data_IF_857204877087
#
_entry.id   IF_857204877087
#
_cell.length_a   1.000
_cell.length_b   1.000
_cell.length_c   1.000
_cell.angle_alpha   90.00
_cell.angle_beta   90.00
_cell.angle_gamma   90.00
#
_symmetry.space_group_name_H-M   'P 1'
#
loop_
_entity.id
_entity.type
_entity.pdbx_description
1 polymer ?
#
# COMPACT_ATOMS: atom_id res chain seq x y z
N UNK A 1 -19.15 10.69 -6.67
CA UNK A 1 -17.66 10.09 -6.46
C UNK A 1 -16.90 9.21 -5.77
N UNK A 2 -15.66 9.07 -6.12
CA UNK A 2 -15.18 7.31 -6.24
C UNK A 2 -14.81 7.75 -4.44
N UNK A 3 -14.85 6.00 -4.39
CA UNK A 3 -14.85 5.60 -2.97
C UNK A 3 -13.08 5.29 -2.82
N UNK A 4 -12.32 5.69 -2.08
CA UNK A 4 -11.22 5.20 -1.70
C UNK A 4 -10.78 4.60 -0.64
N UNK A 5 -10.21 3.41 -0.61
CA UNK A 5 -9.88 2.44 0.58
C UNK A 5 -8.31 2.35 0.45
N UNK A 6 -8.06 2.43 1.63
CA UNK A 6 -6.53 2.86 1.93
C UNK A 6 -6.17 1.23 2.95
N UNK A 7 -5.39 0.49 2.87
CA UNK A 7 -5.14 -0.75 3.58
C UNK A 7 -3.73 -0.79 3.78
N UNK A 8 -4.14 -0.19 5.21
CA UNK A 8 -2.18 -0.20 6.00
C UNK A 8 -1.82 -1.05 6.56
N UNK A 9 -0.76 -1.32 6.22
CA UNK A 9 0.22 -2.57 6.80
C UNK A 9 1.51 -2.09 7.50
N UNK A 10 1.16 -1.78 8.52
CA UNK A 10 2.75 -1.31 9.23
C UNK A 10 2.63 -1.66 10.90
N UNK A 11 4.12 -2.20 11.15
CA UNK A 11 3.64 -3.21 12.29
C UNK A 11 3.86 -2.11 14.11
N UNK A 12 4.24 -1.28 13.31
CA UNK A 12 4.04 0.02 14.42
C UNK A 12 3.56 1.37 13.73
N UNK A 13 2.85 1.30 13.34
CA UNK A 13 2.26 2.39 12.29
C UNK A 13 2.26 3.91 13.29
N UNK A 14 2.01 3.61 14.43
CA UNK A 14 2.02 5.11 15.47
C UNK A 14 2.91 5.46 15.75
N UNK A 15 3.98 4.98 15.67
CA UNK A 15 5.33 5.77 15.59
C UNK A 15 6.01 5.67 14.25
N UNK A 16 5.30 5.62 12.72
CA UNK A 16 5.52 5.63 11.92
C UNK A 16 6.08 7.33 11.32
N UNK A 17 6.77 7.91 10.89
CA UNK A 17 6.66 9.14 10.53
C UNK A 17 6.25 9.14 9.07
N UNK A 18 6.67 8.42 8.35
CA UNK A 18 6.69 8.58 7.11
C UNK A 18 4.98 7.71 6.85
N UNK A 19 5.03 7.01 7.12
CA UNK A 19 3.66 6.33 6.50
C UNK A 19 2.15 6.94 7.22
N UNK A 20 2.75 7.44 8.41
CA UNK A 20 1.49 8.46 9.45
C UNK A 20 1.58 9.53 8.35
N UNK A 21 2.28 10.38 7.84
CA UNK A 21 2.05 11.68 7.17
C UNK A 21 1.67 11.23 5.73
N UNK A 22 1.80 10.07 5.22
CA UNK A 22 1.29 10.17 3.91
C UNK A 22 -0.08 9.85 4.15
N UNK A 23 -0.43 8.66 4.83
CA UNK A 23 -2.23 8.79 5.18
C UNK A 23 -2.75 9.62 5.61
N UNK A 24 -1.93 10.74 6.67
CA UNK A 24 -3.03 11.59 7.49
C UNK A 24 -3.59 12.81 6.47
N UNK A 25 -2.46 12.87 5.11
CA UNK A 25 -2.75 13.86 4.29
C UNK A 25 -3.71 13.37 3.22
N UNK A 26 -3.74 12.00 3.07
CA UNK A 26 -4.37 11.30 1.79
C UNK A 26 -5.92 11.24 2.80
N UNK A 27 -5.71 11.55 4.03
CA UNK A 27 -7.29 11.41 4.43
C UNK A 27 -7.75 12.85 4.75
N UNK A 28 -7.30 14.20 4.72
CA UNK A 28 -7.53 15.44 4.47
C UNK A 28 -8.09 15.90 3.52
N UNK A 29 -7.41 15.17 2.17
CA UNK A 29 -7.97 15.44 1.21
C UNK A 29 -8.59 14.50 -0.19
N UNK A 30 -9.06 13.00 0.73
CA UNK A 30 -9.77 12.84 -0.30
C UNK A 30 -11.11 11.96 0.55
N UNK A 31 -12.33 12.74 -0.33
CA UNK A 31 -13.32 12.89 0.64
C UNK A 31 -14.12 12.02 0.92
N UNK A 32 -14.35 10.63 0.02
CA UNK A 32 -14.52 9.55 0.42
C UNK A 32 -13.49 8.87 0.89
N UNK A 33 -12.91 8.22 1.89
CA UNK A 33 -11.69 8.08 2.40
C UNK A 33 -11.93 6.57 3.37
N UNK A 34 -11.82 5.21 3.03
CA UNK A 34 -11.84 4.34 3.91
C UNK A 34 -10.08 3.83 4.45
N UNK A 35 -10.40 4.09 5.50
CA UNK A 35 -8.41 3.35 6.30
C UNK A 35 -9.03 2.08 6.97
N UNK A 36 -8.12 0.95 7.01
CA UNK A 36 -7.97 -0.17 7.02
C UNK A 36 -6.65 -0.17 7.66
N UNK A 37 -6.36 -0.12 8.64
CA UNK A 37 -5.49 -0.07 9.43
C UNK A 37 -5.24 -1.58 10.32
N UNK A 38 -4.51 -2.16 9.07
CA UNK A 38 -4.42 -3.98 9.57
C UNK A 38 -4.05 -4.41 10.67
N UNK A 39 -2.94 -3.58 11.39
CA UNK A 39 -1.97 -4.35 12.41
C UNK A 39 -3.04 -3.47 13.98
N UNK A 40 -3.63 -2.49 13.85
CA UNK A 40 -5.22 -2.51 14.89
C UNK A 40 -6.05 -3.06 14.45
N UNK A 41 -6.48 -3.50 13.79
CA UNK A 41 -7.74 -4.16 13.57
C UNK A 41 -7.74 -5.41 13.68
N UNK A 42 -6.23 -6.21 13.20
CA UNK A 42 -6.16 -7.91 13.70
C UNK A 42 -4.79 -7.83 14.27
N UNK A 43 -4.68 -7.71 15.45
CA UNK A 43 -3.22 -7.42 16.09
C UNK A 43 -3.05 -8.92 16.19
N UNK A 44 -4.08 -9.89 16.27
CA UNK A 44 -3.88 -11.81 16.19
C UNK A 44 -3.61 -12.54 15.05
N UNK A 45 -3.30 -11.42 13.78
CA UNK A 45 -3.64 -11.50 12.51
C UNK A 45 -4.64 -12.65 12.21
N UNK A 46 -5.83 -12.72 13.40
CA UNK A 46 -6.60 -13.33 12.87
C UNK A 46 -8.43 -12.50 12.02
N UNK A 47 -7.95 -12.21 10.47
CA UNK A 47 -8.68 -11.34 9.75
C UNK A 47 -10.14 -11.87 9.41
N UNK A 48 -11.09 -10.70 9.96
CA UNK A 48 -12.36 -10.45 9.22
C UNK A 48 -12.40 -11.13 8.08
N UNK A 49 -12.50 -11.87 6.76
CA UNK A 49 -12.43 -11.74 6.04
C UNK A 49 -13.20 -10.98 5.02
N UNK A 50 -14.91 -11.61 5.45
CA UNK A 50 -16.02 -10.87 5.45
C UNK A 50 -16.10 -9.44 5.07
N UNK A 51 -15.61 -8.94 6.57
CA UNK A 51 -15.36 -6.77 6.53
C UNK A 51 -14.14 -6.62 5.57
N UNK A 52 -13.42 -7.22 5.25
CA UNK A 52 -12.45 -6.90 4.15
C UNK A 52 -12.55 -7.08 2.91
N UNK A 53 -13.61 -7.56 2.67
CA UNK A 53 -14.42 -8.01 0.73
C UNK A 53 -15.29 -7.02 1.06
N UNK A 54 -16.42 -6.76 1.79
CA UNK A 54 -17.51 -5.90 2.37
C UNK A 54 -16.57 -4.18 1.58
N UNK A 55 -15.51 -4.12 2.42
CA UNK A 55 -14.55 -3.23 2.28
C UNK A 55 -14.20 -2.95 0.51
N UNK A 56 -13.52 -3.63 0.13
CA UNK A 56 -12.85 -4.13 -1.05
C UNK A 56 -14.33 -3.67 -2.12
N UNK A 57 -15.77 -4.42 -2.20
CA UNK A 57 -16.97 -4.29 -2.74
C UNK A 57 -16.90 -2.41 -3.12
N UNK A 58 -17.13 -1.92 -1.54
CA UNK A 58 -17.63 -0.09 -2.34
C UNK A 58 -16.77 0.34 -2.76
N UNK A 59 -15.17 -0.13 -2.63
CA UNK A 59 -14.05 0.80 -3.26
C UNK A 59 -13.77 1.13 -4.83
N UNK A 60 -13.70 1.95 -5.65
CA UNK A 60 -13.37 2.56 -6.52
C UNK A 60 -11.50 2.45 -6.79
N UNK A 61 -10.84 2.58 -5.96
CA UNK A 61 -9.63 2.97 -5.54
C UNK A 61 -9.05 2.00 -4.38
N UNK A 62 -8.05 1.32 -4.29
CA UNK A 62 -7.73 0.43 -3.50
C UNK A 62 -6.04 0.89 -3.54
N UNK A 63 -6.34 1.36 -2.27
CA UNK A 63 -4.63 1.49 -2.04
C UNK A 63 -3.51 1.20 -1.30
N UNK A 64 -3.22 0.35 -1.37
CA UNK A 64 -1.80 -0.87 -0.06
C UNK A 64 -0.88 0.25 0.22
N UNK A 65 -0.72 0.49 1.30
CA UNK A 65 0.16 1.40 2.15
C UNK A 65 1.17 1.03 2.89
N UNK A 66 2.45 0.40 2.65
CA UNK A 66 3.50 0.18 3.69
C UNK A 66 4.73 0.20 3.77
N UNK A 67 5.26 -0.06 4.61
CA UNK A 67 6.46 0.00 4.49
C UNK A 67 7.57 -1.31 3.83
N UNK A 68 8.24 -0.80 3.08
CA UNK A 68 9.00 -2.25 2.14
C UNK A 68 10.34 -3.16 3.26
N UNK A 69 10.11 -3.73 3.72
CA UNK A 69 10.47 -4.90 4.99
C UNK A 69 11.08 -6.15 4.00
N UNK A 70 12.36 -6.49 4.33
CA UNK A 70 13.21 -7.33 3.46
C UNK A 70 12.40 -7.43 2.03
N UNK A 71 12.89 -6.88 1.52
CA UNK A 71 12.51 -6.97 -0.19
C UNK A 71 10.78 -7.54 -0.19
N UNK A 72 9.76 -7.20 0.24
CA UNK A 72 8.61 -7.69 0.47
C UNK A 72 7.45 -6.94 1.46
N UNK A 73 6.47 -6.99 1.26
CA UNK A 73 5.10 -6.93 2.09
C UNK A 73 5.67 -6.96 3.00
N UNK A 74 4.54 -6.14 4.16
CA UNK A 74 4.81 -6.69 5.84
C UNK A 74 3.95 -8.22 5.84
N UNK A 75 4.23 -9.13 7.18
CA UNK A 75 3.60 -10.30 7.03
C UNK A 75 2.10 -10.14 7.03
N UNK A 76 1.23 -9.42 7.79
CA UNK A 76 0.52 -9.01 8.11
C UNK A 76 -0.45 -8.32 6.85
N UNK A 77 -0.04 -7.89 5.72
CA UNK A 77 -0.65 -7.69 4.32
C UNK A 77 -0.33 -8.60 3.75
N UNK A 78 0.68 -9.95 3.62
CA UNK A 78 0.49 -11.32 3.13
C UNK A 78 -0.65 -11.90 3.30
N UNK A 79 -0.45 -11.87 5.14
CA UNK A 79 -1.99 -12.67 5.77
C UNK A 79 -2.98 -12.31 4.76
N UNK A 80 -3.33 -10.77 4.98
CA UNK A 80 -4.50 -10.72 4.25
C UNK A 80 -4.65 -10.77 3.00
N UNK A 81 -3.74 -10.79 1.78
CA UNK A 81 -4.10 -11.07 0.65
C UNK A 81 -4.86 -12.21 0.82
N UNK A 82 -3.50 -13.30 1.14
CA UNK A 82 -3.80 -14.92 1.42
C UNK A 82 -5.21 -15.12 1.88
N UNK A 83 -5.72 -14.55 2.53
CA UNK A 83 -7.12 -15.21 3.39
C UNK A 83 -8.14 -14.17 2.51
N UNK A 84 -8.05 -13.23 2.28
CA UNK A 84 -9.10 -12.11 1.65
C UNK A 84 -9.35 -11.76 0.09
N UNK A 85 -8.30 -11.84 -1.02
CA UNK A 85 -8.80 -12.64 -2.20
C UNK A 85 -8.72 -14.27 -2.16
N UNK A 86 -9.92 -14.65 -2.24
CA UNK A 86 -10.40 -16.09 -2.36
C UNK A 86 -10.72 -16.41 -3.74
N UNK A 87 -10.92 -17.80 -4.23
CA UNK A 87 -11.43 -18.16 -5.15
C UNK A 87 -12.61 -18.06 -4.90
N UNK A 88 -13.32 -17.69 -6.32
CA UNK A 88 -14.48 -16.85 -6.13
C UNK A 88 -15.43 -15.79 -5.87
N UNK A 89 -14.55 -15.18 -5.17
CA UNK A 89 -14.45 -13.85 -5.05
C UNK A 89 -13.52 -12.46 -5.67
N UNK A 90 -12.16 -12.96 -5.85
CA UNK A 90 -11.04 -12.49 -6.66
C UNK A 90 -10.63 -12.75 -7.92
N UNK A 91 -10.89 -14.45 -7.51
CA UNK A 91 -10.09 -14.91 -9.28
C UNK A 91 -11.28 -16.08 -8.99
N UNK A 92 -11.11 -17.14 -10.55
CA UNK A 92 -11.40 -18.16 -10.70
C UNK A 92 -13.11 -17.84 -11.12
N UNK A 93 -13.80 -19.43 -11.21
CA UNK A 93 -14.82 -19.23 -11.93
C UNK A 93 -16.50 -17.88 -10.81
N UNK A 94 -16.47 -16.72 -11.32
CA UNK A 94 -17.13 -16.08 -10.34
C UNK A 94 -16.48 -15.14 -9.87
N UNK A 95 -15.23 -14.57 -9.64
CA UNK A 95 -14.45 -14.46 -8.83
C UNK A 95 -13.61 -13.04 -10.00
N UNK A 96 -14.38 -12.33 -9.84
CA UNK A 96 -14.86 -10.60 -10.63
C UNK A 96 -14.79 -10.00 -9.45
N UNK A 97 -15.01 -9.80 -8.58
CA UNK A 97 -15.75 -8.81 -7.54
C UNK A 97 -14.44 -7.60 -8.02
N UNK A 98 -13.57 -7.46 -8.08
CA UNK A 98 -12.73 -6.39 -8.27
C UNK A 98 -12.14 -5.92 -9.67
N UNK A 99 -12.63 -6.59 -10.49
CA UNK A 99 -12.33 -6.34 -11.86
C UNK A 99 -12.70 -5.02 -12.14
N UNK A 100 -11.61 -4.51 -12.56
CA UNK A 100 -11.53 -3.11 -12.92
C UNK A 100 -11.22 -1.60 -11.87
N UNK A 101 -11.32 -2.35 -10.54
CA UNK A 101 -11.16 -1.27 -9.73
C UNK A 101 -9.23 -0.85 -9.70
N UNK A 102 -9.38 0.10 -9.28
CA UNK A 102 -7.78 0.92 -9.43
C UNK A 102 -6.92 0.30 -8.38
N UNK A 103 -6.03 -0.06 -8.80
CA UNK A 103 -4.97 -0.65 -7.56
C UNK A 103 -3.54 0.37 -7.39
N UNK A 104 -3.58 0.59 -6.39
CA UNK A 104 -2.19 1.42 -6.57
C UNK A 104 -1.56 0.99 -5.05
N UNK A 105 0.00 0.36 -5.64
CA UNK A 105 0.49 0.26 -4.69
C UNK A 105 1.48 1.68 -4.09
N UNK A 106 1.71 2.18 -2.68
CA UNK A 106 2.04 2.92 -2.04
C UNK A 106 3.08 2.34 -0.62
N UNK A 107 4.56 2.59 -1.11
CA UNK A 107 5.06 2.33 -0.04
C UNK A 107 6.90 3.13 -0.07
N UNK A 108 7.47 2.55 1.02
CA UNK A 108 8.46 3.70 1.79
C UNK A 108 10.01 2.75 1.91
N UNK A 109 10.65 3.23 1.29
CA UNK A 109 12.17 2.36 1.87
C UNK A 109 13.05 3.33 2.81
N UNK A 110 13.90 2.26 3.38
CA UNK A 110 14.93 2.86 4.23
C UNK A 110 16.40 3.36 3.71
N UNK A 111 16.74 2.59 2.28
CA UNK A 111 17.70 2.89 1.46
C UNK A 111 17.34 3.62 0.85
N UNK A 112 18.84 4.96 0.23
CA UNK A 112 18.36 5.69 -1.03
C UNK A 112 18.04 5.10 -2.35
N UNK A 113 17.50 5.54 -3.37
CA UNK A 113 17.42 4.94 -4.51
C UNK A 113 18.58 4.78 -5.38
N UNK A 114 19.54 5.22 -5.40
CA UNK A 114 20.99 4.61 -5.39
C UNK A 114 21.23 2.74 -5.58
N UNK A 115 20.48 2.39 -4.22
CA UNK A 115 20.26 0.97 -3.74
C UNK A 115 19.80 0.32 -4.81
N UNK A 116 18.79 0.52 -5.15
CA UNK A 116 17.02 0.02 -6.51
C UNK A 116 17.64 0.38 -8.05
N UNK A 117 18.66 -0.05 -8.09
CA UNK A 117 19.35 -0.02 -9.83
C UNK A 117 20.24 -1.55 -10.01
N UNK A 118 20.51 -1.72 -11.20
CA UNK A 118 21.03 -3.13 -11.52
C UNK A 118 22.23 -2.91 -11.09
N UNK A 119 22.68 -2.18 -10.92
CA UNK A 119 24.23 -2.00 -10.44
C UNK A 119 24.48 -1.31 -9.49
N UNK A 120 23.39 -1.34 -8.53
CA UNK A 120 23.36 -0.96 -6.83
C UNK A 120 23.54 -2.19 -6.01
N UNK A 121 23.07 -1.79 -4.29
CA UNK A 121 23.23 -3.00 -3.60
C UNK A 121 22.12 -3.65 -3.89
N UNK A 122 21.09 -3.16 -3.90
CA UNK A 122 19.64 -4.32 -3.87
C UNK A 122 19.73 -5.33 -5.30
N UNK A 123 20.83 -4.55 -6.65
CA UNK A 123 20.89 -5.17 -7.85
C UNK A 123 19.44 -5.20 -8.88
N UNK A 124 18.48 -4.73 -8.01
CA UNK A 124 17.06 -5.08 -8.32
C UNK A 124 16.44 -3.36 -8.64
N UNK A 125 15.60 -3.16 -9.12
CA UNK A 125 14.86 -1.87 -9.27
C UNK A 125 13.25 -2.09 -8.39
N UNK A 126 13.14 -1.26 -8.00
CA UNK A 126 11.32 -1.74 -7.05
C UNK A 126 10.61 -2.02 -7.90
N UNK A 127 10.43 -1.81 -8.91
CA UNK A 127 9.08 -2.16 -10.01
C UNK A 127 9.68 -3.71 -9.89
N UNK A 128 10.54 -4.40 -10.20
CA UNK A 128 11.40 -5.68 -10.12
C UNK A 128 10.52 -5.92 -8.10
N UNK A 129 10.78 -5.67 -7.77
CA UNK A 129 10.71 -6.12 -6.16
C UNK A 129 8.88 -6.30 -6.01
N UNK A 130 8.54 -5.09 -6.75
CA UNK A 130 6.57 -5.61 -6.91
C UNK A 130 6.01 -6.28 -7.84
N UNK A 131 6.88 -6.92 -8.75
CA UNK A 131 6.08 -7.93 -9.45
C UNK A 131 5.12 -8.67 -8.76
N UNK A 132 5.83 -9.14 -7.82
CA UNK A 132 4.36 -10.28 -6.76
C UNK A 132 3.04 -9.79 -6.53
N UNK A 133 2.94 -8.49 -6.26
CA UNK A 133 1.95 -7.69 -6.31
C UNK A 133 1.05 -7.24 -6.92
N UNK A 134 1.80 -6.90 -8.21
CA UNK A 134 1.29 -6.46 -9.56
C UNK A 134 0.77 -7.74 -10.45
N UNK A 135 1.46 -9.01 -9.65
CA UNK A 135 0.59 -9.83 -10.69
C UNK A 135 -0.57 -10.61 -9.54
N UNK A 136 -0.47 -10.26 -8.42
CA UNK A 136 -1.69 -10.27 -7.80
C UNK A 136 -2.65 -9.44 -8.10
N UNK A 137 -2.78 -8.12 -8.55
CA UNK A 137 -3.53 -7.28 -9.05
C UNK A 137 -4.14 -7.86 -10.35
N UNK A 138 -2.97 -8.70 -11.23
CA UNK A 138 -3.61 -8.69 -12.52
C UNK A 138 -4.58 -10.15 -13.11
N UNK A 139 -4.38 -10.95 -11.72
CA UNK A 139 -4.89 -12.41 -11.10
C UNK A 139 -6.07 -11.60 -10.76
N UNK A 140 -6.46 -10.76 -9.96
CA UNK A 140 -7.37 -10.14 -9.60
C UNK A 140 -8.88 -8.98 -10.60
N UNK A 141 -8.11 -9.39 -11.96
CA UNK A 141 -8.06 -8.46 -12.67
C UNK A 141 -8.57 -6.76 -12.26
N UNK A 142 -7.81 -6.41 -11.49
CA UNK A 142 -7.86 -5.09 -11.10
C UNK A 142 -6.53 -4.13 -11.96
N UNK A 143 -6.92 -3.18 -12.38
CA UNK A 143 -6.59 -1.79 -12.94
C UNK A 143 -5.46 -1.32 -12.25
N UNK A 144 -4.04 -2.23 -12.24
CA UNK A 144 -2.77 -1.68 -11.50
C UNK A 144 -2.50 -0.36 -12.14
N UNK A 145 -1.89 0.44 -11.40
CA UNK A 145 -1.57 1.64 -11.49
C UNK A 145 0.20 1.92 -11.15
N UNK A 146 0.76 2.59 -12.11
CA UNK A 146 2.13 2.79 -11.41
C UNK A 146 2.17 2.89 -9.78
N UNK A 147 2.95 2.58 -9.36
CA UNK A 147 3.53 2.20 -8.25
C UNK A 147 3.67 3.86 -6.97
N UNK A 148 4.04 3.68 -6.52
CA UNK A 148 4.01 5.47 -5.72
C UNK A 148 4.91 4.96 -4.30
N UNK A 149 6.04 5.60 -4.73
CA UNK A 149 7.33 4.92 -3.59
C UNK A 149 8.21 6.35 -2.85
N UNK A 150 8.70 6.06 -1.70
CA UNK A 150 9.51 7.09 -1.85
C UNK A 150 10.89 6.52 -0.89
N UNK A 151 12.25 7.27 -1.24
CA UNK A 151 13.64 6.17 -0.76
C UNK A 151 13.82 7.03 0.40
N UNK A 152 14.57 6.60 1.11
CA UNK A 152 15.55 7.05 2.05
C UNK A 152 14.39 7.74 3.58
N UNK A 153 13.53 7.00 3.83
CA UNK A 153 12.24 7.54 4.48
C UNK A 153 12.57 6.92 6.26
N UNK A 154 13.60 6.96 6.29
CA UNK A 154 14.21 6.96 8.31
C UNK A 154 14.49 8.00 8.11
N UNK A 155 14.26 8.77 9.21
CA UNK A 155 14.86 9.77 9.94
C UNK A 155 15.79 8.98 11.46
N UNK A 156 17.02 9.02 11.25
CA UNK A 156 17.67 8.54 12.28
C UNK A 156 18.56 9.44 12.87
N UNK A 157 18.00 11.04 12.92
CA UNK A 157 18.06 12.37 13.69
C UNK A 157 17.21 12.88 13.52
N UNK A 158 16.79 13.67 14.41
CA UNK A 158 15.88 14.93 14.38
C UNK A 158 15.97 15.67 13.32
N UNK A 159 17.02 15.99 12.57
CA UNK A 159 16.91 17.19 11.61
C UNK A 159 16.94 16.41 10.08
N UNK A 160 16.61 14.85 10.33
CA UNK A 160 16.01 14.32 9.47
C UNK A 160 14.55 14.67 9.01
N UNK A 161 13.97 14.72 10.00
CA UNK A 161 11.91 14.64 10.53
C UNK A 161 11.46 15.48 9.59
N UNK A 162 12.28 16.82 9.23
CA UNK A 162 11.74 17.77 8.08
C UNK A 162 11.22 17.25 6.72
N UNK A 163 12.78 16.66 6.23
CA UNK A 163 13.08 15.89 5.18
C UNK A 163 11.84 15.11 4.78
N UNK A 164 11.91 13.77 5.72
CA UNK A 164 11.20 12.72 5.31
C UNK A 164 9.52 13.18 5.56
N UNK A 165 8.85 13.93 6.27
CA UNK A 165 7.96 14.95 6.13
C UNK A 165 7.77 15.11 4.75
N UNK A 166 8.58 16.33 4.57
CA UNK A 166 8.09 16.46 3.14
C UNK A 166 8.29 15.42 1.78
N UNK A 167 9.32 14.50 2.43
CA UNK A 167 8.80 13.32 1.07
C UNK A 167 7.53 12.65 1.16
N UNK A 168 7.37 12.43 2.21
CA UNK A 168 5.63 11.97 2.33
C UNK A 168 4.79 12.28 2.03
N UNK A 169 4.46 13.61 2.48
CA UNK A 169 3.51 15.04 1.53
C UNK A 169 4.19 14.68 0.34
N UNK A 170 5.08 14.93 -0.21
CA UNK A 170 5.17 14.67 -1.94
C UNK A 170 4.70 13.45 -2.35
N UNK A 171 4.87 12.40 -2.07
CA UNK A 171 4.28 10.74 -2.19
C UNK A 171 2.85 11.14 -2.15
N UNK A 172 1.95 11.50 -0.91
CA UNK A 172 0.47 11.80 -0.70
C UNK A 172 0.16 12.55 -2.01
N UNK A 173 0.79 13.52 -2.40
CA UNK A 173 0.04 14.53 -3.64
C UNK A 173 0.46 13.46 -5.37
N UNK A 174 1.39 12.80 -5.13
CA UNK A 174 1.27 11.86 -6.11
C UNK A 174 0.08 10.84 -6.50
N UNK A 175 -0.11 10.30 -4.60
CA UNK A 175 -1.35 9.78 -4.88
C UNK A 175 -2.37 9.85 -5.02
N UNK A 176 -2.76 11.28 -4.69
CA UNK A 176 -3.73 12.40 -5.38
C UNK A 176 -4.21 12.64 -6.92
N UNK A 177 -2.72 12.20 -7.38
CA UNK A 177 -3.33 12.51 -8.82
C UNK A 177 -3.79 11.34 -9.43
N UNK A 178 -4.15 9.79 -8.67
CA UNK A 178 -4.21 8.81 -9.03
C UNK A 178 -5.72 8.49 -8.80
N UNK A 179 -5.86 8.89 -7.81
CA UNK A 179 -7.62 9.11 -6.88
C UNK A 179 -8.71 10.03 -7.49
N UNK A 180 -7.86 11.28 -8.04
CA UNK A 180 -8.95 12.38 -8.28
C UNK A 180 -9.97 12.01 -9.53
#
# INVERSE_FOLDING_TARGET
MKNTLIIIAHPNYKDSLANKTIVEALEEEVENCTIRNLSELYPDFNIDVKKEQDALLTADHVIFQFPFYWYSVPPILKQWIDVVLTYGFAYGDGGDKLKGKSFIVSTTTGTPVEAYKSNGMNRHTMEEFLYPVKQTATLCLMDYKNPVYSHAMIAWKDEDRITVINKAKDQANRLLLLVS
#
